data_IF_701325490633
#
_entry.id   IF_701325490633
#
_cell.length_a   1.000
_cell.length_b   1.000
_cell.length_c   1.000
_cell.angle_alpha   90.00
_cell.angle_beta   90.00
_cell.angle_gamma   90.00
#
_symmetry.space_group_name_H-M   'P 1'
#
loop_
_entity.id
_entity.type
_entity.pdbx_description
1 polymer ?
#
# COMPACT_ATOMS: atom_id res chain seq x y z
N UNK A 1 0.35 -6.64 16.92
CA UNK A 1 1.17 -6.54 16.07
C UNK A 1 0.45 -5.54 15.38
N UNK A 2 0.82 -4.54 15.62
CA UNK A 2 0.05 -3.70 14.11
C UNK A 2 0.26 -3.73 12.51
N UNK A 3 -0.49 -4.32 11.96
CA UNK A 3 -0.19 -4.49 10.41
C UNK A 3 -0.47 -3.50 9.99
N UNK A 4 0.28 -2.48 9.55
CA UNK A 4 -0.02 -1.26 8.55
C UNK A 4 -0.13 -1.92 6.93
N UNK A 5 -0.81 -1.37 6.39
CA UNK A 5 -1.00 -1.50 5.10
C UNK A 5 -0.84 -0.94 4.28
N UNK A 6 0.24 -0.51 3.10
CA UNK A 6 0.45 0.53 1.91
C UNK A 6 -0.29 0.41 0.75
N UNK A 7 -1.19 1.30 0.35
CA UNK A 7 -1.52 1.43 -0.95
C UNK A 7 -0.51 2.19 -1.72
N UNK A 8 -0.01 1.46 -3.00
CA UNK A 8 1.08 2.58 -4.43
C UNK A 8 -0.12 3.82 -4.85
N UNK A 9 -0.14 4.52 -4.90
CA UNK A 9 -1.70 5.61 -5.42
C UNK A 9 -0.97 5.99 -7.29
N UNK A 10 0.31 5.10 -7.52
CA UNK A 10 0.48 5.07 -8.81
C UNK A 10 0.48 3.63 -9.55
N UNK A 11 0.37 2.57 -8.99
CA UNK A 11 -0.05 1.19 -9.97
C UNK A 11 -1.06 0.42 -9.10
N UNK A 12 -1.78 0.48 -7.94
CA UNK A 12 -2.72 0.25 -7.14
C UNK A 12 -2.23 -0.91 -6.18
N UNK A 13 -0.80 -1.03 -5.76
CA UNK A 13 0.08 -2.49 -5.32
C UNK A 13 -0.48 -2.24 -4.00
N UNK A 14 -0.88 -3.03 -3.29
CA UNK A 14 -1.03 -2.55 -1.76
C UNK A 14 0.42 -3.81 -0.99
N UNK A 15 0.86 -2.96 -0.03
CA UNK A 15 2.44 -3.99 0.74
C UNK A 15 1.47 -4.07 1.79
N UNK A 16 2.35 -4.88 2.52
CA UNK A 16 2.04 -5.29 4.04
C UNK A 16 2.76 -5.00 4.80
N UNK A 17 3.09 -3.87 5.74
CA UNK A 17 4.36 -4.17 6.45
C UNK A 17 4.57 -3.34 7.85
N UNK A 18 5.40 -3.18 8.29
CA UNK A 18 5.57 -2.27 9.40
C UNK A 18 6.26 -0.35 8.61
N UNK A 19 6.60 -0.54 7.80
CA UNK A 19 6.64 0.56 6.64
C UNK A 19 6.65 0.82 5.58
N UNK A 20 6.55 1.65 4.78
CA UNK A 20 6.45 1.85 3.38
C UNK A 20 7.63 1.23 2.42
N UNK A 21 7.53 0.15 1.27
CA UNK A 21 8.92 0.14 0.36
C UNK A 21 8.43 1.31 -0.37
N UNK A 22 9.96 1.77 -0.28
CA UNK A 22 10.76 3.03 -1.45
C UNK A 22 12.07 2.29 -2.48
N UNK A 23 11.77 2.69 -3.51
CA UNK A 23 10.93 2.31 -4.62
C UNK A 23 9.79 1.59 -4.45
N UNK A 24 8.57 1.67 -5.19
CA UNK A 24 7.42 0.13 -5.35
C UNK A 24 8.14 -0.86 -6.11
N UNK A 25 7.84 -1.70 -5.67
CA UNK A 25 8.72 -3.28 -6.31
C UNK A 25 7.55 -3.44 -7.73
N UNK A 26 6.58 -2.96 -7.35
CA UNK A 26 5.94 -3.30 -9.19
C UNK A 26 6.17 -2.30 -10.19
N UNK A 27 6.21 -0.70 -9.67
CA UNK A 27 6.10 0.17 -10.81
C UNK A 27 7.42 1.26 -10.55
N UNK A 28 8.39 0.51 -9.63
CA UNK A 28 9.38 1.89 -9.48
C UNK A 28 9.54 2.63 -9.37
N UNK A 29 8.20 3.27 -9.24
CA UNK A 29 8.34 5.02 -8.58
C UNK A 29 8.15 5.21 -6.94
N UNK A 30 9.28 6.11 -6.68
CA UNK A 30 9.50 6.62 -5.16
C UNK A 30 8.34 7.14 -4.46
N UNK A 31 7.95 6.93 -3.41
CA UNK A 31 7.08 7.66 -2.55
C UNK A 31 6.12 7.54 -2.48
N UNK A 32 5.28 6.66 -3.44
CA UNK A 32 4.12 6.57 -4.26
C UNK A 32 3.38 6.03 -3.24
N UNK A 33 3.84 5.07 -1.91
CA UNK A 33 2.88 4.30 -1.09
C UNK A 33 2.16 5.53 0.35
N UNK A 34 1.17 5.17 0.41
CA UNK A 34 0.22 5.45 1.79
C UNK A 34 -0.28 4.60 2.25
N UNK A 35 -0.14 5.24 3.41
CA UNK A 35 -0.68 4.40 4.76
C UNK A 35 -2.34 3.95 4.60
N UNK A 36 -2.93 2.74 4.22
CA UNK A 36 -3.82 2.42 4.58
C UNK A 36 -4.89 1.76 5.62
N UNK A 37 -5.92 2.30 5.93
CA UNK A 37 -6.36 0.96 7.24
C UNK A 37 -7.34 -0.13 6.70
N UNK A 38 -7.06 -1.43 7.76
CA UNK A 38 -8.07 -2.14 7.80
C UNK A 38 -8.97 -2.51 6.96
N UNK A 39 -9.93 -0.96 6.88
CA UNK A 39 -11.41 -0.47 6.96
C UNK A 39 -11.04 -0.40 5.33
N UNK A 40 -10.18 0.24 4.78
CA UNK A 40 -10.31 0.60 3.65
C UNK A 40 -9.91 -0.59 2.45
N UNK A 41 -8.71 -1.38 3.00
CA UNK A 41 -8.55 -2.97 2.20
C UNK A 41 -9.44 -3.49 1.57
N UNK A 42 -10.96 -3.37 1.80
CA UNK A 42 -12.23 -4.29 0.73
C UNK A 42 -12.58 -3.25 -0.17
N UNK A 43 -12.67 -2.26 0.71
CA UNK A 43 -13.17 -1.24 -0.38
C UNK A 43 -11.83 -1.29 -1.83
N UNK A 44 -10.85 -0.53 -1.36
CA UNK A 44 -9.60 -0.68 -2.70
C UNK A 44 -9.69 -2.52 -3.41
N UNK A 45 -9.75 -3.27 -3.06
CA UNK A 45 -9.90 -4.66 -3.48
C UNK A 45 -10.84 -5.03 -4.32
N UNK A 46 -12.12 -3.86 -3.99
CA UNK A 46 -13.48 -4.34 -5.17
C UNK A 46 -14.19 -5.37 -4.28
N UNK A 47 -13.80 -5.71 -3.34
CA UNK A 47 -14.54 -6.99 -2.65
C UNK A 47 -16.06 -6.63 -2.25
#
# INVERSE_FOLDING_TARGET
MDKKFFECKVCGDIHQGKNASNPCPTCMTKDSYVEITKKELPEKLGM
#
